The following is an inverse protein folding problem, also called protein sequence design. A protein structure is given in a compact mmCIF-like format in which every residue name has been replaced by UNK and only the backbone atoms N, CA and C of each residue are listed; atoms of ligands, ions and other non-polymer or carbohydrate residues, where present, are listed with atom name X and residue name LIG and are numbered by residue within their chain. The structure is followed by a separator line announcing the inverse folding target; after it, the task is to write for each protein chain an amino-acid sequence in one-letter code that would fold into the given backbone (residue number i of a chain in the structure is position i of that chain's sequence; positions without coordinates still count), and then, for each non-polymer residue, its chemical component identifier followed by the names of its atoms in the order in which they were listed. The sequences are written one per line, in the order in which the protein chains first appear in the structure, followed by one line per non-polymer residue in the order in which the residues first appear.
data_IF_982242428944
#
_entry.id   IF_982242428944
#
_cell.length_a   1.000
_cell.length_b   1.000
_cell.length_c   1.000
_cell.angle_alpha   90.00
_cell.angle_beta   90.00
_cell.angle_gamma   90.00
#
_symmetry.space_group_name_H-M   'P 1'
#
loop_
_entity.id
_entity.type
_entity.pdbx_description
1 polymer ?
#
# COMPACT_ATOMS: atom_id res chain seq x y z
N UNK A 1 21.85 39.95 -12.91
CA UNK A 1 21.23 39.03 -12.18
C UNK A 1 21.34 37.67 -13.06
N UNK A 2 21.13 37.43 -12.48
CA UNK A 2 20.89 35.74 -11.85
C UNK A 2 20.54 35.66 -10.83
N UNK A 3 20.04 36.10 -9.61
CA UNK A 3 19.49 35.48 -8.37
C UNK A 3 18.39 35.02 -7.82
N UNK A 4 17.58 35.14 -9.10
CA UNK A 4 16.00 34.16 -9.16
C UNK A 4 15.65 33.21 -9.21
N UNK A 5 16.77 32.32 -9.64
CA UNK A 5 16.79 31.10 -10.21
C UNK A 5 17.43 29.99 -9.07
N UNK A 6 18.26 30.23 -8.69
CA UNK A 6 19.03 29.46 -7.16
C UNK A 6 18.17 29.45 -6.23
N UNK A 7 17.25 30.65 -5.74
CA UNK A 7 16.15 30.50 -4.64
C UNK A 7 15.34 30.02 -4.77
N UNK A 8 14.55 29.58 -6.19
CA UNK A 8 13.65 28.63 -6.38
C UNK A 8 13.99 27.10 -5.87
N UNK A 9 14.82 26.73 -6.44
CA UNK A 9 15.84 25.88 -6.41
C UNK A 9 16.24 24.56 -4.72
N UNK A 10 16.16 25.81 -3.91
CA UNK A 10 16.11 25.56 -2.61
C UNK A 10 14.51 25.10 -1.71
N UNK A 11 14.02 24.92 -2.55
CA UNK A 11 12.20 25.34 -1.83
C UNK A 11 12.01 23.91 -2.50
N UNK A 12 12.04 22.88 -2.55
CA UNK A 12 11.70 21.37 -3.13
C UNK A 12 12.14 20.38 -2.19
N UNK A 13 12.06 20.34 -1.17
CA UNK A 13 12.49 19.48 0.13
C UNK A 13 12.02 18.03 0.00
N UNK A 14 10.87 17.38 -0.77
CA UNK A 14 10.68 16.25 -1.04
C UNK A 14 11.35 16.03 -2.78
N UNK A 15 12.07 16.71 -3.61
CA UNK A 15 12.26 16.09 -4.84
C UNK A 15 13.63 15.15 -4.47
N UNK A 16 13.18 14.07 -5.51
CA UNK A 16 13.62 12.96 -5.61
C UNK A 16 12.70 11.71 -4.78
N UNK A 17 11.83 12.00 -3.70
CA UNK A 17 11.25 11.45 -3.57
C UNK A 17 9.61 10.97 -3.88
N UNK A 18 9.28 8.87 -4.00
CA UNK A 18 8.04 8.87 -4.29
C UNK A 18 7.32 8.40 -3.28
N UNK A 19 5.93 9.00 -3.09
CA UNK A 19 5.36 8.91 -2.35
C UNK A 19 3.66 8.57 -2.77
N UNK A 20 3.12 7.70 -1.82
CA UNK A 20 2.02 6.66 -2.37
C UNK A 20 0.67 8.11 -1.38
N UNK A 21 -0.36 7.83 -2.27
CA UNK A 21 -1.25 8.96 -1.68
C UNK A 21 -2.54 7.68 -1.62
N UNK A 22 -3.44 7.24 -0.66
CA UNK A 22 -4.60 6.55 -0.58
C UNK A 22 -5.55 6.86 -0.11
N UNK A 23 -5.86 8.50 -0.14
CA UNK A 23 -7.05 9.11 0.27
C UNK A 23 -7.58 9.31 -1.21
N UNK A 24 -9.35 9.31 -1.00
CA UNK A 24 -9.68 9.54 -2.15
C UNK A 24 -10.44 10.88 -1.93
N UNK A 25 -10.83 11.27 -0.73
CA UNK A 25 -11.57 12.93 -0.35
C UNK A 25 -10.44 13.76 -0.32
N UNK A 26 -10.50 14.96 -0.98
CA UNK A 26 -9.37 15.61 -0.96
C UNK A 26 -8.08 15.36 -1.24
N UNK A 27 -7.93 14.03 -1.75
CA UNK A 27 -6.79 13.28 -2.32
C UNK A 27 -5.76 14.65 -3.80
N UNK A 28 -6.34 15.49 -3.97
CA UNK A 28 -6.00 16.38 -4.74
C UNK A 28 -4.91 17.32 -3.97
N UNK A 29 -5.65 18.37 -2.67
CA UNK A 29 -5.17 19.08 -2.07
C UNK A 29 -4.23 18.36 -1.38
N UNK A 30 -4.09 17.12 -1.17
CA UNK A 30 -2.42 16.60 -1.20
C UNK A 30 -1.60 15.80 -1.76
N UNK A 31 -2.02 15.63 -3.01
CA UNK A 31 -1.40 15.19 -4.23
C UNK A 31 -0.41 16.67 -4.80
N UNK A 32 -1.16 17.47 -4.75
CA UNK A 32 -0.68 19.18 -4.96
C UNK A 32 -0.14 19.83 -4.28
N UNK A 33 0.12 19.53 -2.97
CA UNK A 33 1.11 20.20 -1.68
C UNK A 33 2.25 19.13 -1.70
N UNK A 34 2.19 18.15 -2.20
CA UNK A 34 3.19 17.27 -2.21
C UNK A 34 4.38 17.55 -3.68
N UNK A 35 3.48 17.56 -4.32
CA UNK A 35 4.50 17.76 -6.01
C UNK A 35 4.55 19.38 -6.10
N UNK A 36 4.04 20.40 -5.35
CA UNK A 36 4.85 21.47 -5.74
C UNK A 36 5.90 21.58 -4.71
N UNK A 37 6.47 20.20 -3.59
CA UNK A 37 7.32 20.40 -2.65
C UNK A 37 8.50 19.59 -3.54
N UNK A 38 7.87 18.80 -4.96
CA UNK A 38 9.27 18.17 -5.27
C UNK A 38 8.80 16.63 -5.65
N UNK A 39 7.94 16.16 -4.86
CA UNK A 39 7.38 14.97 -4.69
C UNK A 39 6.57 14.62 -6.04
N UNK A 40 6.94 12.80 -6.05
CA UNK A 40 7.01 12.37 -7.33
C UNK A 40 5.46 11.40 -6.78
N UNK A 41 4.30 11.73 -6.80
CA UNK A 41 2.75 11.13 -6.32
C UNK A 41 2.22 9.89 -6.94
N UNK A 42 2.44 8.33 -6.52
CA UNK A 42 1.42 7.47 -6.92
C UNK A 42 0.20 7.43 -6.05
N UNK A 43 -0.71 7.70 -6.67
CA UNK A 43 -2.16 8.37 -6.35
C UNK A 43 -3.28 6.51 -6.33
N UNK A 44 -3.54 6.12 -5.18
CA UNK A 44 -3.91 5.01 -5.54
C UNK A 44 -5.32 5.02 -4.31
N UNK A 45 -6.42 5.52 -4.78
CA UNK A 45 -6.91 5.79 -3.34
C UNK A 45 -7.83 4.50 -3.39
N UNK A 46 -7.65 4.10 -1.68
CA UNK A 46 -8.01 2.51 -1.28
C UNK A 46 -9.37 2.99 -0.90
N UNK A 47 -10.17 3.82 -0.56
CA UNK A 47 -11.44 3.85 -0.85
C UNK A 47 -12.26 5.18 -0.99
N UNK A 48 -13.24 5.24 -1.47
CA UNK A 48 -14.27 6.49 -1.73
C UNK A 48 -15.59 6.12 -1.12
N UNK A 49 -15.92 6.97 -0.44
CA UNK A 49 -17.37 6.83 0.36
C UNK A 49 -18.17 7.18 -0.62
N UNK A 50 -19.02 5.96 -0.70
CA UNK A 50 -20.26 5.99 -1.87
C UNK A 50 -21.23 7.37 -1.65
N UNK A 51 -22.00 8.03 -2.39
CA UNK A 51 -22.77 9.03 -2.36
C UNK A 51 -24.32 8.23 -1.66
N UNK A 52 -24.46 9.29 -0.98
CA UNK A 52 -26.33 9.43 -0.94
C UNK A 52 -27.29 7.55 -1.86
N UNK A 53 -26.89 8.10 -3.19
CA UNK A 53 -28.01 7.07 -4.09
C UNK A 53 -27.26 5.91 -4.18
N UNK A 54 -25.86 5.75 -3.48
CA UNK A 54 -25.62 4.35 -3.37
C UNK A 54 -26.08 3.32 -1.99
N UNK A 55 -26.33 4.36 -0.94
CA UNK A 55 -27.14 4.26 0.12
C UNK A 55 -28.41 2.98 -0.08
N UNK A 56 -29.32 3.59 -1.26
CA UNK A 56 -30.23 3.13 -1.68
C UNK A 56 -30.33 1.64 -2.73
N UNK A 57 -29.13 1.41 -3.16
CA UNK A 57 -28.64 0.22 -3.73
C UNK A 57 -27.89 -0.73 -3.02
N UNK A 58 -27.52 -0.34 -1.72
CA UNK A 58 -26.97 -0.92 -0.81
C UNK A 58 -28.32 -1.61 0.25
N UNK A 59 -29.58 -0.85 0.35
CA UNK A 59 -30.40 -1.09 0.97
C UNK A 59 -31.51 -2.22 0.20
N UNK A 60 -31.76 -1.86 -1.29
CA UNK A 60 -31.83 -2.89 -2.13
C UNK A 60 -31.26 -4.29 -2.08
N UNK A 61 -30.17 -3.84 -2.35
CA UNK A 61 -29.30 -5.20 -1.97
C UNK A 61 -29.91 -6.28 -0.52
N UNK A 62 -29.94 -5.26 0.41
CA UNK A 62 -29.58 -6.34 2.09
C UNK A 62 -31.32 -6.29 1.79
N UNK A 63 -32.20 -6.00 1.12
CA UNK A 63 -33.59 -6.32 1.09
C UNK A 63 -34.20 -7.62 0.84
N UNK A 64 -33.31 -7.82 -0.67
CA UNK A 64 -33.15 -8.64 -1.56
C UNK A 64 -32.39 -10.22 -0.80
N UNK A 65 -31.57 -10.00 0.53
CA UNK A 65 -31.08 -10.43 0.56
C UNK A 65 -31.88 -10.97 2.29
N UNK A 66 -32.57 -10.21 2.84
CA UNK A 66 -33.51 -10.43 3.72
C UNK A 66 -34.51 -11.32 3.63
N UNK A 67 -35.28 -11.16 2.16
CA UNK A 67 -36.25 -12.02 1.53
C UNK A 67 -35.95 -13.38 1.20
N UNK A 68 -34.92 -13.29 0.64
CA UNK A 68 -34.07 -14.48 -0.08
C UNK A 68 -33.53 -15.55 1.21
N UNK A 69 -33.68 -15.14 2.26
CA UNK A 69 -33.46 -16.15 3.44
C UNK A 69 -32.37 -17.07 3.51
N UNK A 70 -30.98 -16.62 3.29
CA UNK A 70 -30.09 -17.48 2.64
C UNK A 70 -29.47 -18.20 3.55
N UNK A 71 -29.00 -19.39 3.12
CA UNK A 71 -28.65 -21.03 3.92
C UNK A 71 -27.37 -20.56 4.50
N UNK A 72 -26.35 -19.47 3.36
CA UNK A 72 -24.77 -19.34 3.71
C UNK A 72 -24.85 -17.77 3.67
N UNK A 73 -24.30 -17.26 4.60
CA UNK A 73 -23.19 -15.90 4.44
C UNK A 73 -21.68 -15.89 4.67
N UNK A 74 -21.44 -15.04 3.52
CA UNK A 74 -19.77 -14.83 3.95
C UNK A 74 -19.76 -13.07 4.36
N UNK A 75 -18.77 -13.13 5.00
CA UNK A 75 -18.31 -11.54 5.85
C UNK A 75 -16.85 -11.44 5.55
N UNK A 76 -16.27 -10.68 4.62
CA UNK A 76 -15.39 -10.97 3.85
C UNK A 76 -14.21 -9.57 4.90
N UNK A 77 -14.79 -8.43 5.27
CA UNK A 77 -14.09 -7.65 6.24
C UNK A 77 -15.16 -7.04 7.63
N UNK A 78 -14.18 -6.44 8.18
CA UNK A 78 -14.41 -5.92 9.53
C UNK A 78 -15.14 -4.65 9.07
N UNK A 79 -14.44 -4.00 8.48
CA UNK A 79 -14.78 -2.78 8.04
C UNK A 79 -16.83 -2.84 7.28
N UNK A 80 -16.54 -3.76 6.09
CA UNK A 80 -17.73 -4.21 5.23
C UNK A 80 -18.81 -4.56 5.67
N UNK A 81 -18.68 -5.28 7.30
CA UNK A 81 -20.01 -5.71 7.82
C UNK A 81 -20.20 -4.74 8.87
N UNK A 82 -19.26 -4.11 9.25
CA UNK A 82 -20.10 -3.11 10.32
C UNK A 82 -20.89 -2.12 9.21
N UNK A 83 -20.31 -1.32 8.43
CA UNK A 83 -20.72 -0.72 7.83
C UNK A 83 -22.48 -1.31 7.16
N UNK A 84 -22.74 -2.48 6.79
CA UNK A 84 -24.06 -2.96 6.42
C UNK A 84 -24.80 -3.31 7.54
N UNK A 85 -24.29 -3.16 8.91
CA UNK A 85 -24.97 -3.33 9.95
C UNK A 85 -25.67 -1.44 9.78
N UNK A 86 -24.31 -0.61 9.96
CA UNK A 86 -25.04 0.54 10.50
C UNK A 86 -25.92 1.23 9.58
N UNK A 87 -25.65 0.86 8.06
CA UNK A 87 -26.62 1.14 7.03
C UNK A 87 -28.52 0.63 7.44
N UNK A 88 -28.08 -0.66 7.46
CA UNK A 88 -29.59 -1.52 7.50
C UNK A 88 -30.19 -0.96 8.82
N UNK A 89 -29.15 -0.62 9.95
CA UNK A 89 -29.72 0.02 11.35
C UNK A 89 -30.60 1.65 11.08
N UNK A 90 -29.59 2.08 10.26
CA UNK A 90 -29.99 4.00 9.41
C UNK A 90 -31.52 4.00 8.98
N UNK A 91 -31.88 2.76 8.10
CA UNK A 91 -32.85 2.88 7.20
C UNK A 91 -34.22 1.95 8.15
N UNK A 92 -34.01 1.19 9.06
CA UNK A 92 -35.02 0.28 9.91
C UNK A 92 -34.99 -0.75 9.84
N UNK A 93 -34.13 -1.53 9.03
CA UNK A 93 -34.07 -2.66 8.59
C UNK A 93 -32.95 -3.62 9.51
N UNK A 94 -32.23 -3.06 10.36
CA UNK A 94 -31.16 -4.08 11.02
C UNK A 94 -31.27 -5.07 11.91
N UNK A 95 -32.39 -4.92 12.74
CA UNK A 95 -32.89 -6.11 13.24
C UNK A 95 -33.46 -7.40 12.49
N UNK A 96 -33.95 -6.73 11.49
CA UNK A 96 -34.44 -7.97 10.33
C UNK A 96 -33.18 -8.77 9.16
N UNK A 97 -31.81 -7.92 9.48
CA UNK A 97 -30.93 -7.99 8.45
C UNK A 97 -30.41 -9.16 9.60
N UNK A 98 -29.89 -8.91 11.36
CA UNK A 98 -29.45 -9.29 11.96
C UNK A 98 -30.33 -10.86 12.08
N UNK A 99 -31.32 -10.78 12.35
CA UNK A 99 -32.07 -12.08 12.51
C UNK A 99 -31.96 -12.93 11.04
N UNK A 100 -31.87 -12.49 10.11
CA UNK A 100 -31.62 -13.10 8.96
C UNK A 100 -30.22 -13.93 9.17
N UNK A 101 -29.11 -12.80 9.66
CA UNK A 101 -28.05 -13.28 9.08
C UNK A 101 -27.73 -14.39 10.41
N UNK A 102 -28.89 -14.05 11.59
CA UNK A 102 -28.14 -15.30 12.88
C UNK A 102 -28.89 -16.54 12.16
N UNK A 103 -30.29 -16.95 11.28
CA UNK A 103 -30.50 -17.91 10.87
C UNK A 103 -29.18 -18.87 9.96
N UNK A 104 -28.46 -17.42 9.32
CA UNK A 104 -27.62 -17.61 8.31
C UNK A 104 -26.03 -18.92 9.19
N UNK A 105 -26.00 -19.67 8.40
CA UNK A 105 -24.71 -20.37 8.25
C UNK A 105 -23.02 -19.88 7.62
N UNK A 106 -22.88 -18.55 9.09
CA UNK A 106 -22.13 -17.53 8.33
C UNK A 106 -20.53 -18.15 8.44
N UNK A 107 -19.88 -17.55 6.97
CA UNK A 107 -18.17 -17.84 7.16
C UNK A 107 -17.25 -16.48 7.11
N UNK A 108 -16.43 -16.30 7.78
CA UNK A 108 -15.67 -14.99 7.86
C UNK A 108 -14.15 -15.03 7.00
N UNK A 109 -13.69 -13.96 6.11
CA UNK A 109 -12.40 -14.46 5.71
C UNK A 109 -11.77 -14.21 6.68
N UNK A 110 -11.12 -13.41 7.71
CA UNK A 110 -10.54 -13.29 8.97
C UNK A 110 -10.84 -12.67 10.18
N UNK A 111 -9.58 -13.11 10.96
CA UNK A 111 -9.95 -12.65 12.45
C UNK A 111 -10.77 -11.23 12.94
N UNK A 112 -10.15 -10.30 11.77
CA UNK A 112 -11.03 -8.75 11.84
C UNK A 112 -12.48 -8.80 11.35
N UNK A 113 -12.79 -9.77 10.59
CA UNK A 113 -14.67 -9.96 9.87
C UNK A 113 -15.30 -10.96 11.35
N UNK A 114 -14.55 -11.95 11.96
CA UNK A 114 -14.85 -12.36 13.18
C UNK A 114 -15.38 -11.66 14.10
N UNK A 115 -14.39 -10.45 14.45
CA UNK A 115 -14.73 -9.76 15.47
C UNK A 115 -16.15 -8.70 15.05
N UNK A 116 -15.88 -8.70 13.69
CA UNK A 116 -16.91 -7.34 13.66
C UNK A 116 -18.50 -8.51 13.69
N UNK A 117 -18.45 -9.47 12.99
CA UNK A 117 -19.67 -10.67 13.08
C UNK A 117 -19.60 -10.78 14.75
N UNK A 118 -18.88 -10.74 15.55
CA UNK A 118 -18.98 -11.27 16.94
C UNK A 118 -19.54 -10.21 17.28
N UNK A 119 -19.09 -8.86 17.03
CA UNK A 119 -19.61 -7.64 17.67
C UNK A 119 -21.24 -6.94 17.60
N UNK A 120 -21.46 -8.17 16.00
CA UNK A 120 -22.77 -7.28 15.92
C UNK A 120 -24.25 -8.75 15.85
N UNK A 121 -23.67 -9.35 17.63
CA UNK A 121 -24.12 -10.39 18.18
C UNK A 121 -24.68 -11.73 17.27
N UNK A 122 -23.62 -11.82 16.05
CA UNK A 122 -23.68 -13.46 15.52
C UNK A 122 -22.72 -14.38 15.33
N UNK A 123 -22.87 -15.31 15.45
CA UNK A 123 -22.40 -16.48 15.41
C UNK A 123 -21.16 -16.80 13.99
N UNK A 124 -19.82 -17.11 13.71
CA UNK A 124 -19.77 -17.94 12.30
C UNK A 124 -19.41 -19.22 12.73
N UNK A 125 -18.94 -20.21 11.62
CA UNK A 125 -18.61 -21.51 11.86
C UNK A 125 -17.83 -21.82 11.23
N UNK A 126 -17.16 -20.62 10.08
CA UNK A 126 -15.64 -20.93 9.91
C UNK A 126 -15.19 -19.76 9.48
N UNK A 127 -13.60 -19.70 9.47
CA UNK A 127 -12.92 -18.97 9.19
C UNK A 127 -11.59 -19.69 8.02
N UNK A 128 -11.61 -18.23 6.92
CA UNK A 128 -10.38 -18.76 6.29
C UNK A 128 -9.19 -18.56 6.91
N UNK A 129 -8.32 -19.93 6.38
CA UNK A 129 -6.87 -20.38 6.74
C UNK A 129 -6.20 -19.45 6.57
N UNK A 130 -6.10 -18.21 5.34
CA UNK A 130 -5.10 -17.35 4.95
C UNK A 130 -5.76 -15.89 4.54
N UNK A 131 -6.97 -15.99 5.26
CA UNK A 131 -7.60 -14.60 4.48
C UNK A 131 -8.09 -14.29 3.30
N UNK A 132 -8.65 -15.72 2.62
CA UNK A 132 -8.22 -15.13 1.30
C UNK A 132 -9.67 -15.27 1.12
N UNK A 133 -10.41 -14.72 -0.35
CA UNK A 133 -12.24 -15.34 -0.28
C UNK A 133 -11.78 -16.57 -1.20
N UNK A 134 -11.00 -16.74 -1.64
CA UNK A 134 -11.00 -18.17 -2.59
C UNK A 134 -11.10 -19.58 -1.57
N UNK A 135 -10.25 -19.69 -0.26
CA UNK A 135 -10.30 -20.37 0.72
C UNK A 135 -11.51 -20.68 1.41
N UNK A 136 -12.35 -19.45 2.03
CA UNK A 136 -13.45 -19.36 2.09
C UNK A 136 -14.31 -19.88 0.90
N UNK A 137 -14.54 -19.78 -0.31
CA UNK A 137 -15.36 -20.34 -1.51
C UNK A 137 -14.80 -22.06 -1.21
N UNK A 138 -13.66 -22.42 -1.51
CA UNK A 138 -13.61 -24.20 -1.07
C UNK A 138 -13.89 -24.63 0.15
N UNK A 139 -14.18 -23.77 1.82
CA UNK A 139 -14.71 -24.53 2.53
C UNK A 139 -16.26 -24.31 2.49
N UNK A 140 -16.65 -23.45 1.74
CA UNK A 140 -18.31 -23.20 1.30
C UNK A 140 -18.42 -24.74 0.29
N UNK A 141 -17.73 -24.63 -0.96
CA UNK A 141 -18.09 -25.65 -1.53
C UNK A 141 -17.82 -27.43 -0.88
N UNK A 142 -16.88 -27.00 -0.04
CA UNK A 142 -16.87 -29.20 0.72
C UNK A 142 -17.82 -29.24 1.54
N UNK A 143 -18.79 -28.13 2.19
CA UNK A 143 -20.08 -28.04 2.73
C UNK A 143 -21.42 -28.54 1.71
N UNK A 144 -21.14 -28.23 0.47
CA UNK A 144 -22.13 -28.48 -0.35
C UNK A 144 -22.93 -27.35 -0.55
N UNK A 145 -23.18 -25.96 -1.44
CA UNK A 145 -23.39 -25.17 -1.89
C UNK A 145 -24.59 -25.40 -3.02
N UNK A 146 -25.11 -26.81 -3.57
CA UNK A 146 -26.16 -26.85 -4.59
C UNK A 146 -27.64 -26.99 -4.31
N UNK A 147 -27.79 -25.75 -4.73
CA UNK A 147 -29.62 -25.56 -4.48
C UNK A 147 -29.82 -24.69 -3.44
N UNK A 148 -28.99 -24.02 -2.52
CA UNK A 148 -28.69 -23.26 -1.90
C UNK A 148 -28.47 -21.64 -2.26
N UNK A 149 -29.04 -20.73 -1.20
CA UNK A 149 -28.56 -19.27 -1.34
C UNK A 149 -27.36 -18.72 -0.81
N UNK A 150 -26.96 -18.20 -1.17
CA UNK A 150 -25.28 -17.51 -0.22
C UNK A 150 -25.51 -16.19 -0.57
N UNK A 151 -25.45 -15.72 0.51
CA UNK A 151 -24.92 -13.99 0.78
C UNK A 151 -23.84 -13.84 0.82
N UNK A 152 -23.30 -12.64 -0.22
CA UNK A 152 -21.81 -12.59 0.16
C UNK A 152 -21.73 -10.95 0.06
N UNK A 153 -21.30 -10.86 1.72
CA UNK A 153 -20.96 -9.12 1.95
C UNK A 153 -19.20 -9.19 1.21
N UNK A 154 -19.18 -8.42 -0.15
CA UNK A 154 -18.26 -8.06 -0.56
C UNK A 154 -17.13 -6.75 0.14
N UNK A 155 -15.89 -7.26 -0.23
CA UNK A 155 -15.48 -5.42 0.03
C UNK A 155 -15.29 -5.30 -1.76
N UNK A 156 -14.64 -3.83 -1.80
CA UNK A 156 -14.62 -3.81 -3.21
C UNK A 156 -13.10 -4.07 -3.98
N UNK A 157 -12.35 -5.00 -3.62
CA UNK A 157 -11.81 -5.57 -4.44
C UNK A 157 -12.80 -6.92 -4.72
N UNK A 158 -13.66 -7.30 -5.88
CA UNK A 158 -14.85 -8.39 -6.02
C UNK A 158 -14.22 -9.23 -6.72
N UNK A 159 -13.67 -10.59 -6.25
CA UNK A 159 -13.28 -11.81 -6.62
C UNK A 159 -13.97 -12.56 -7.43
N UNK A 160 -14.54 -11.66 -9.01
CA UNK A 160 -15.51 -12.32 -9.27
C UNK A 160 -15.64 -13.60 -9.59
N UNK A 161 -14.52 -14.09 -9.95
CA UNK A 161 -14.16 -15.79 -10.53
C UNK A 161 -14.66 -16.74 -9.08
N UNK A 162 -14.40 -16.10 -8.04
CA UNK A 162 -15.06 -17.12 -6.68
C UNK A 162 -16.67 -16.84 -6.60
N UNK A 163 -17.14 -15.80 -7.17
CA UNK A 163 -18.85 -15.19 -7.09
C UNK A 163 -19.05 -16.93 -8.49
N UNK A 164 -18.59 -16.88 -9.50
CA UNK A 164 -18.75 -17.48 -10.59
C UNK A 164 -18.17 -18.88 -10.08
N UNK A 165 -17.64 -19.30 -9.35
CA UNK A 165 -17.00 -20.49 -8.59
C UNK A 165 -18.30 -21.12 -7.90
N UNK A 166 -19.05 -20.24 -7.33
CA UNK A 166 -20.05 -20.67 -6.33
C UNK A 166 -21.32 -20.74 -7.20
N UNK A 167 -21.69 -20.17 -8.16
CA UNK A 167 -22.97 -20.38 -9.30
C UNK A 167 -22.81 -21.85 -10.12
N UNK A 168 -21.60 -21.69 -10.39
CA UNK A 168 -21.51 -22.79 -10.95
C UNK A 168 -21.60 -23.85 -10.70
N UNK A 169 -21.38 -24.09 -9.34
CA UNK A 169 -21.50 -25.38 -8.27
C UNK A 169 -22.91 -25.45 -7.58
N UNK A 170 -24.19 -24.59 -8.24
CA UNK A 170 -25.16 -24.75 -8.44
C UNK A 170 -26.05 -23.40 -7.29
N UNK A 171 -25.38 -22.63 -7.13
CA UNK A 171 -25.60 -21.81 -5.65
C UNK A 171 -26.13 -20.86 -5.99
N UNK A 172 -27.35 -20.24 -5.68
CA UNK A 172 -27.83 -18.54 -5.73
C UNK A 172 -26.85 -17.95 -5.23
N UNK A 173 -26.17 -17.17 -5.73
CA UNK A 173 -25.34 -15.79 -5.05
C UNK A 173 -26.29 -14.71 -5.01
N UNK A 174 -25.65 -13.76 -3.79
CA UNK A 174 -26.50 -13.03 -3.67
C UNK A 174 -25.39 -11.90 -2.92
N UNK A 175 -25.10 -10.85 -3.64
CA UNK A 175 -24.35 -9.77 -2.98
C UNK A 175 -24.96 -8.58 -2.25
N UNK A 176 -23.68 -8.06 -1.31
CA UNK A 176 -24.07 -6.79 -0.96
C UNK A 176 -22.70 -5.76 -0.32
N UNK A 177 -22.79 -4.75 -1.05
CA UNK A 177 -21.56 -4.05 -1.13
C UNK A 177 -21.69 -2.86 -0.40
N UNK A 178 -21.26 -2.73 1.06
CA UNK A 178 -21.28 -1.82 1.39
C UNK A 178 -20.42 -0.39 1.59
N UNK A 179 -19.61 -0.76 0.90
CA UNK A 179 -18.99 0.16 0.32
C UNK A 179 -18.64 0.06 -0.84
N UNK A 180 -18.60 0.60 -2.20
CA UNK A 180 -18.18 0.75 -3.10
C UNK A 180 -16.99 1.54 -3.39
N UNK A 181 -15.57 0.63 -4.30
CA UNK A 181 -14.57 1.29 -4.43
C UNK A 181 -15.17 1.84 -5.87
N UNK A 182 -15.34 3.42 -5.92
CA UNK A 182 -15.65 3.66 -7.96
C UNK A 182 -14.13 3.60 -7.94
N UNK A 183 -13.87 2.38 -8.61
CA UNK A 183 -13.16 2.25 -10.08
C UNK A 183 -12.83 4.01 -10.50
N UNK A 184 -12.15 4.68 -10.24
CA UNK A 184 -11.77 5.91 -11.36
C UNK A 184 -10.71 4.95 -12.58
N UNK A 185 -11.34 5.64 -13.90
CA UNK A 185 -10.69 5.22 -14.88
C UNK A 185 -9.31 4.59 -14.57
N UNK A 186 -9.11 3.42 -14.45
CA UNK A 186 -7.59 2.47 -14.30
C UNK A 186 -7.86 1.65 -13.64
N UNK A 187 -8.16 0.19 -14.25
CA UNK A 187 -8.46 -1.04 -13.23
C UNK A 187 -6.83 -1.59 -12.40
N UNK A 188 -6.45 -0.97 -11.88
CA UNK A 188 -4.83 -1.48 -11.19
C UNK A 188 -4.55 -0.76 -10.45
N UNK A 189 -4.98 0.48 -10.11
CA UNK A 189 -4.29 1.75 -9.37
C UNK A 189 -3.63 0.91 -7.70
N UNK A 190 -4.23 0.16 -6.81
CA UNK A 190 -4.51 -0.50 -5.52
C UNK A 190 -3.16 -1.72 -5.78
N UNK A 191 -3.42 -2.52 -6.46
CA UNK A 191 -2.65 -3.42 -7.06
C UNK A 191 -1.21 -2.86 -7.24
N UNK A 192 -1.07 -1.96 -8.18
CA UNK A 192 0.48 -1.17 -8.82
C UNK A 192 1.01 -0.78 -7.47
N UNK A 193 0.34 -0.33 -6.38
CA UNK A 193 0.92 0.67 -5.14
C UNK A 193 1.30 -0.40 -4.48
N UNK A 194 0.93 -1.54 -4.33
CA UNK A 194 1.55 -2.58 -3.63
C UNK A 194 2.97 -2.99 -4.19
N UNK A 195 2.43 -3.51 -5.09
CA UNK A 195 3.90 -3.81 -6.19
C UNK A 195 5.29 -2.94 -6.27
N UNK A 196 4.59 -1.63 -5.95
CA UNK A 196 5.55 -0.50 -6.09
C UNK A 196 6.26 -0.32 -4.56
N UNK A 197 4.97 -0.82 -3.34
CA UNK A 197 5.88 -0.90 -1.93
C UNK A 197 6.58 -1.97 -1.58
N UNK A 198 6.40 -3.10 -2.44
CA UNK A 198 7.19 -4.16 -2.20
C UNK A 198 8.48 -4.45 -3.34
N UNK A 199 8.39 -3.63 -4.40
CA UNK A 199 9.67 -3.52 -4.75
C UNK A 199 10.69 -2.28 -4.48
N UNK A 200 10.14 -1.63 -3.39
CA UNK A 200 11.37 -0.79 -2.36
C UNK A 200 11.19 0.66 -3.83
N UNK A 201 10.14 1.16 -4.27
CA UNK A 201 9.89 1.58 -5.05
C UNK A 201 8.82 3.07 -4.97
N UNK A 202 8.59 3.15 -3.63
CA UNK A 202 8.27 4.14 -2.57
C UNK A 202 9.21 4.28 -1.45
N UNK A 203 8.75 6.08 -0.70
CA UNK A 203 9.63 6.42 0.11
C UNK A 203 8.89 6.34 1.57
N UNK A 204 7.74 6.69 1.33
CA UNK A 204 6.65 7.41 2.19
C UNK A 204 4.84 6.64 1.89
N UNK A 205 4.29 5.77 2.67
CA UNK A 205 2.72 5.70 2.05
C UNK A 205 2.11 6.25 2.99
N UNK A 206 1.07 6.95 2.62
CA UNK A 206 0.55 7.74 3.57
C UNK A 206 -1.09 7.35 3.36
N UNK A 207 -1.74 7.54 4.71
CA UNK A 207 -3.31 7.10 4.72
C UNK A 207 -4.37 8.17 6.12
N UNK A 208 -5.27 8.59 5.05
CA UNK A 208 -6.11 9.42 5.84
C UNK A 208 -7.17 8.55 6.12
N UNK A 209 -7.09 7.88 6.81
CA UNK A 209 -8.60 6.81 7.26
C UNK A 209 -7.70 5.35 7.75
N UNK A 210 -8.57 4.84 8.43
CA UNK A 210 -7.89 3.06 8.89
C UNK A 210 -9.01 2.35 7.85
N UNK A 211 -10.08 2.45 7.36
CA UNK A 211 -10.90 1.69 5.85
C UNK A 211 -9.63 1.90 5.07
N UNK A 212 -9.09 2.88 4.66
CA UNK A 212 -7.72 2.65 3.53
C UNK A 212 -7.05 1.49 3.73
N UNK A 213 -6.28 1.23 5.18
CA UNK A 213 -5.57 0.47 5.35
C UNK A 213 -6.08 -0.82 5.33
N UNK A 214 -7.27 -0.97 5.74
CA UNK A 214 -8.32 -2.20 5.69
C UNK A 214 -8.16 -2.92 4.23
N UNK A 215 -8.56 -1.93 3.58
CA UNK A 215 -8.73 -1.81 1.98
C UNK A 215 -6.97 -2.25 1.23
N UNK A 216 -5.98 -1.57 1.76
CA UNK A 216 -4.67 -2.32 1.62
C UNK A 216 -4.15 -3.29 1.93
N UNK A 217 -4.67 -3.93 3.41
CA UNK A 217 -4.35 -5.55 3.75
C UNK A 217 -5.22 -6.63 2.82
N UNK A 218 -6.53 -5.93 2.20
CA UNK A 218 -7.47 -6.85 1.70
C UNK A 218 -6.94 -7.27 0.65
N UNK A 219 -6.64 -6.29 -0.16
CA UNK A 219 -6.32 -6.40 -1.72
C UNK A 219 -4.49 -7.06 -1.44
N UNK A 220 -4.06 -6.97 -0.59
CA UNK A 220 -2.48 -7.56 -0.43
C UNK A 220 -2.59 -9.02 -0.12
N UNK A 221 -3.55 -9.42 0.63
CA UNK A 221 -4.23 -10.79 1.20
C UNK A 221 -4.63 -11.54 -0.47
N UNK A 222 -5.53 -10.79 -1.18
CA UNK A 222 -5.95 -11.61 -2.43
C UNK A 222 -4.86 -11.72 -3.44
N UNK A 223 -3.76 -10.89 -3.44
CA UNK A 223 -2.43 -10.86 -4.19
C UNK A 223 -1.19 -11.53 -3.25
N UNK A 224 -1.79 -12.06 -2.36
CA UNK A 224 -0.46 -12.50 -1.82
C UNK A 224 0.71 -12.42 -1.50
N UNK A 225 0.72 -11.58 -1.55
CA UNK A 225 1.29 -10.32 -1.00
C UNK A 225 1.71 -9.71 0.24
N UNK A 226 0.36 -10.21 1.11
CA UNK A 226 0.18 -9.49 2.46
C UNK A 226 1.64 -9.75 3.30
N UNK A 227 2.66 -10.55 3.45
CA UNK A 227 3.58 -11.13 4.61
C UNK A 227 5.06 -9.90 3.57
N UNK A 228 4.62 -10.03 2.51
CA UNK A 228 6.35 -8.56 1.96
C UNK A 228 5.70 -7.60 2.26
N UNK A 229 4.42 -7.04 2.11
CA UNK A 229 4.15 -5.96 1.61
C UNK A 229 4.04 -5.15 3.55
N UNK A 230 3.85 -5.85 4.73
CA UNK A 230 3.80 -5.91 6.10
C UNK A 230 5.54 -5.50 5.89
N UNK A 231 6.75 -6.81 5.57
CA UNK A 231 8.21 -6.39 5.67
C UNK A 231 8.76 -5.24 5.15
N UNK A 232 8.14 -5.06 4.15
CA UNK A 232 8.65 -3.98 3.11
C UNK A 232 7.95 -2.59 3.85
N UNK A 233 6.76 -2.20 4.59
CA UNK A 233 6.56 -0.82 5.08
C UNK A 233 6.77 -1.34 6.75
N UNK A 234 7.48 -2.17 6.97
CA UNK A 234 8.24 -2.13 8.41
C UNK A 234 9.99 -1.72 8.34
N UNK A 235 10.69 -2.13 7.22
CA UNK A 235 11.84 -1.91 7.21
C UNK A 235 12.23 -0.81 5.68
N UNK A 236 11.76 -0.49 4.68
CA UNK A 236 12.20 0.08 3.91
C UNK A 236 11.31 1.11 3.31
N UNK A 237 9.72 1.40 3.57
CA UNK A 237 8.71 2.74 3.40
C UNK A 237 7.84 2.88 4.45
N UNK A 238 8.12 4.56 4.75
CA UNK A 238 7.60 5.06 5.60
C UNK A 238 6.28 5.12 5.72
N UNK A 239 5.11 4.56 6.87
CA UNK A 239 4.14 4.60 6.95
C UNK A 239 3.73 5.87 7.18
N UNK A 240 2.97 6.96 7.33
CA UNK A 240 2.46 8.33 8.01
C UNK A 240 1.00 8.18 7.77
N UNK A 241 0.24 8.64 8.40
CA UNK A 241 -1.06 8.75 8.62
C UNK A 241 -1.60 9.90 9.45
N UNK A 242 -3.25 10.38 9.65
CA UNK A 242 -3.68 11.42 9.43
C UNK A 242 -3.31 11.69 11.10
N UNK A 243 -3.83 10.08 11.89
CA UNK A 243 -4.59 10.11 13.06
C UNK A 243 -4.13 8.80 13.68
N UNK A 244 -4.39 9.03 15.12
CA UNK A 244 -4.40 7.49 16.06
C UNK A 244 -5.38 6.33 15.48
N UNK A 245 -6.50 6.81 15.56
CA UNK A 245 -7.71 5.94 14.69
C UNK A 245 -7.36 5.14 13.42
N UNK A 246 -6.58 6.07 12.40
CA UNK A 246 -5.75 5.45 11.27
C UNK A 246 -4.74 4.71 11.31
N UNK A 247 -3.97 4.92 12.58
CA UNK A 247 -2.36 4.45 13.21
C UNK A 247 -3.14 2.99 13.52
N UNK A 248 -4.60 2.24 14.09
CA UNK A 248 -4.67 1.73 14.82
C UNK A 248 -4.13 0.04 13.92
N UNK A 249 -5.05 -0.28 12.79
CA UNK A 249 -4.84 -1.07 12.11
C UNK A 249 -3.23 -1.01 11.52
N UNK A 250 -2.29 -0.56 11.33
CA UNK A 250 -1.01 -0.43 11.27
C UNK A 250 -0.21 -1.29 12.58
N UNK A 251 -0.93 -0.87 13.65
CA UNK A 251 0.13 -0.71 15.36
C UNK A 251 -0.01 -2.48 15.83
N UNK A 252 -1.56 -2.80 15.00
CA UNK A 252 -2.37 -4.06 15.27
C UNK A 252 -1.03 -5.50 14.25
N UNK A 253 -0.44 -4.86 13.44
CA UNK A 253 1.04 -5.49 12.43
C UNK A 253 2.11 -5.09 12.98
N UNK A 254 2.10 -4.51 14.16
CA UNK A 254 3.46 -3.84 14.19
C UNK A 254 4.15 -3.16 13.95
N UNK A 255 3.42 -1.83 13.20
CA UNK A 255 4.03 -0.80 12.31
C UNK A 255 3.83 0.19 13.17
N UNK A 256 4.85 1.33 12.66
CA UNK A 256 4.83 2.70 13.70
C UNK A 256 4.91 3.91 12.74
N UNK A 257 3.45 3.88 12.15
CA UNK A 257 3.86 5.03 11.15
C UNK A 257 4.16 6.69 12.19
N UNK A 258 4.34 7.45 10.80
CA UNK A 258 4.39 9.01 11.46
C UNK A 258 3.22 9.22 11.83
N UNK A 259 2.50 10.19 13.02
CA UNK A 259 1.63 10.68 13.14
C UNK A 259 1.71 11.85 13.64
N UNK A 260 1.43 13.28 13.11
CA UNK A 260 1.55 14.61 13.31
C UNK A 260 0.50 14.86 14.35
N UNK A 261 1.32 15.56 15.57
CA UNK A 261 0.54 16.46 16.44
C UNK A 261 -0.89 16.71 16.48
N UNK A 262 -1.08 17.33 15.15
CA UNK A 262 -2.32 17.96 15.15
C UNK A 262 -2.61 16.85 13.53
N UNK A 263 -4.02 16.64 14.13
CA UNK A 263 -4.66 15.52 13.01
C UNK A 263 -5.30 16.12 11.94
N UNK A 264 -4.62 16.68 10.85
CA UNK A 264 -4.72 17.13 9.89
C UNK A 264 -3.50 17.13 8.46
N UNK A 265 -4.19 17.42 7.22
CA UNK A 265 -3.53 16.87 6.49
C UNK A 265 -2.04 17.88 6.17
N UNK A 266 -2.28 19.51 6.46
CA UNK A 266 -1.38 20.06 6.40
C UNK A 266 -0.04 20.14 7.10
N UNK A 267 -0.67 19.01 9.14
CA UNK A 267 0.55 18.63 9.71
C UNK A 267 1.28 17.54 9.86
N UNK A 268 0.37 16.65 8.86
CA UNK A 268 0.69 15.61 7.95
C UNK A 268 1.74 14.95 6.91
N UNK A 269 1.81 16.24 5.95
CA UNK A 269 2.48 16.76 4.58
C UNK A 269 3.96 17.25 5.44
N UNK A 270 3.86 18.56 6.06
CA UNK A 270 4.85 18.77 7.14
C UNK A 270 6.36 18.05 8.04
N UNK A 271 5.21 16.83 8.54
CA UNK A 271 5.67 15.79 9.29
C UNK A 271 6.29 14.73 8.34
N UNK A 272 5.80 14.85 7.18
CA UNK A 272 6.56 13.86 6.14
C UNK A 272 7.90 14.72 5.48
N UNK A 273 7.29 16.00 5.52
CA UNK A 273 8.88 16.67 4.58
C UNK A 273 9.74 17.08 5.67
N UNK A 274 9.99 16.82 6.91
CA UNK A 274 10.54 16.68 7.76
C UNK A 274 11.28 15.04 8.19
N UNK A 275 10.81 14.39 7.96
CA UNK A 275 11.02 13.07 8.16
C UNK A 275 12.01 12.71 6.95
N UNK A 276 11.40 12.95 5.67
CA UNK A 276 12.30 12.37 4.78
C UNK A 276 14.10 13.34 4.58
N UNK A 277 13.62 15.14 4.53
CA UNK A 277 15.05 15.46 5.04
C UNK A 277 16.20 15.30 6.01
N UNK A 278 15.48 14.49 7.47
CA UNK A 278 16.08 14.03 8.23
C UNK A 278 17.04 12.79 8.42
N UNK A 279 16.07 12.48 7.83
CA UNK A 279 16.67 10.52 7.79
C UNK A 279 16.42 9.99 6.70
N UNK A 280 16.33 10.27 5.19
CA UNK A 280 16.16 9.88 4.25
C UNK A 280 17.28 10.84 3.18
N UNK A 281 17.99 11.84 3.09
CA UNK A 281 19.31 12.47 3.01
C UNK A 281 20.62 12.21 3.10
N UNK A 282 21.23 11.66 2.46
CA UNK A 282 22.50 11.42 2.11
C UNK A 282 23.36 12.49 1.74
N UNK A 283 24.32 12.75 2.42
CA UNK A 283 25.34 13.81 2.55
C UNK A 283 26.57 13.21 2.18
N UNK A 284 27.65 13.23 1.40
CA UNK A 284 28.85 12.91 1.51
C UNK A 284 29.68 13.93 0.74
N UNK A 285 30.60 14.66 1.80
CA UNK A 285 31.80 16.12 1.19
C UNK A 285 32.74 14.65 0.22
N UNK A 286 33.08 14.69 -1.06
CA UNK A 286 34.32 13.98 -1.92
C UNK A 286 35.21 14.77 -2.67
N UNK A 287 36.44 14.07 -2.73
CA UNK A 287 37.44 14.94 -3.58
C UNK A 287 37.15 15.34 -4.73
N UNK A 288 35.68 14.93 -4.84
CA UNK A 288 35.10 15.50 -6.49
C UNK A 288 33.59 16.55 -5.92
N UNK A 289 33.71 16.65 -5.15
CA UNK A 289 32.63 17.93 -4.56
C UNK A 289 31.05 17.11 -3.96
N UNK A 290 30.38 18.07 -3.14
CA UNK A 290 29.44 17.54 -2.36
C UNK A 290 28.89 16.83 -3.03
N UNK A 291 27.96 15.54 -2.45
CA UNK A 291 27.37 14.41 -3.08
C UNK A 291 26.01 14.29 -1.85
N UNK A 292 24.93 14.79 -3.07
CA UNK A 292 23.64 14.82 -1.79
C UNK A 292 22.88 13.48 -2.43
N UNK A 293 22.41 12.87 -2.09
CA UNK A 293 21.16 11.53 -2.51
C UNK A 293 19.96 11.77 -2.01
N UNK A 294 18.88 12.19 -2.36
CA UNK A 294 17.43 12.50 -1.66
C UNK A 294 16.69 11.52 -2.63
N UNK A 295 16.48 10.40 -1.86
CA UNK A 295 15.55 9.31 -2.70
C UNK A 295 16.10 8.64 -3.88
N UNK A 296 15.55 9.11 -4.91
CA UNK A 296 16.14 8.72 -6.34
C UNK A 296 17.12 9.82 -6.83
N UNK A 297 16.77 11.07 -6.14
CA UNK A 297 17.61 12.31 -7.18
C UNK A 297 18.96 12.43 -6.39
N UNK A 298 20.09 12.49 -7.25
CA UNK A 298 21.55 12.32 -7.39
C UNK A 298 22.06 13.81 -7.51
N UNK A 299 22.16 14.27 -6.78
CA UNK A 299 23.28 15.88 -6.78
C UNK A 299 24.00 16.15 -6.60
N UNK A 300 25.29 16.41 -7.40
CA UNK A 300 26.78 17.05 -7.11
C UNK A 300 26.80 18.48 -7.13
N UNK A 301 27.18 18.60 -6.05
CA UNK A 301 27.81 20.82 -5.98
C UNK A 301 26.52 21.27 -6.73
N UNK A 302 25.27 20.60 -6.23
CA UNK A 302 23.59 21.26 -6.86
C UNK A 302 23.18 20.54 -7.63
N UNK A 303 24.28 20.28 -8.60
CA UNK A 303 23.67 19.84 -9.94
C UNK A 303 23.14 18.38 -10.21
N UNK A 304 21.77 18.21 -10.83
CA UNK A 304 21.02 17.22 -10.68
C UNK A 304 21.66 15.81 -11.88
N UNK A 305 22.27 14.98 -10.99
CA UNK A 305 22.29 13.72 -11.93
C UNK A 305 21.73 12.61 -12.01
N UNK A 306 21.25 12.14 -13.61
CA UNK A 306 20.03 11.13 -13.65
C UNK A 306 21.25 10.20 -13.30
N UNK A 307 20.44 8.58 -12.81
CA UNK A 307 21.29 6.95 -12.56
C UNK A 307 19.72 6.52 -13.15
N UNK A 308 20.19 5.16 -13.96
CA UNK A 308 19.43 4.30 -13.97
C UNK A 308 19.53 3.07 -12.41
N UNK A 309 18.05 3.30 -12.15
CA UNK A 309 17.84 2.14 -10.91
C UNK A 309 19.11 1.29 -10.50
N UNK A 310 19.71 0.08 -11.56
CA UNK A 310 20.90 -0.72 -10.88
C UNK A 310 21.93 0.64 -10.52
N UNK A 311 22.44 1.57 -11.42
CA UNK A 311 23.82 2.03 -11.11
C UNK A 311 23.40 2.82 -9.09
N UNK A 312 21.80 3.46 -9.76
CA UNK A 312 21.50 4.14 -7.85
C UNK A 312 21.68 3.32 -6.87
N UNK A 313 21.42 1.82 -7.30
CA UNK A 313 21.32 1.08 -6.31
C UNK A 313 22.48 0.73 -5.38
N UNK A 314 23.46 1.06 -6.31
CA UNK A 314 25.06 0.95 -6.24
C UNK A 314 25.23 1.73 -5.72
N UNK A 315 25.46 3.32 -5.99
CA UNK A 315 25.60 4.12 -5.36
C UNK A 315 25.39 4.46 -3.87
N UNK A 316 24.00 4.17 -3.87
CA UNK A 316 23.38 3.98 -2.53
C UNK A 316 24.34 3.17 -1.29
N UNK A 317 24.68 2.18 -1.38
CA UNK A 317 25.32 1.15 -1.06
C UNK A 317 27.04 1.61 -0.57
N UNK A 318 27.05 2.19 -1.40
CA UNK A 318 28.43 2.92 -1.65
C UNK A 318 28.73 4.13 -0.79
N UNK A 319 27.61 4.78 -0.64
CA UNK A 319 27.86 6.11 -0.04
C UNK A 319 27.26 5.71 1.57
N UNK A 320 26.39 4.51 1.79
CA UNK A 320 25.91 4.37 3.00
C UNK A 320 27.54 3.37 3.42
N UNK A 321 28.75 3.09 2.96
CA UNK A 321 30.00 2.44 3.16
C UNK A 321 31.17 3.55 3.83
N UNK A 322 30.54 4.34 3.33
CA UNK A 322 31.09 6.06 3.77
C UNK A 322 32.63 5.82 3.44
N UNK A 323 33.32 5.93 2.32
CA UNK A 323 34.35 5.03 1.84
C UNK A 323 34.91 3.73 2.43
N UNK A 324 34.33 2.85 3.12
CA UNK A 324 34.75 1.53 2.76
C UNK A 324 35.04 0.66 1.54
N UNK A 325 35.51 0.07 2.09
CA UNK A 325 35.55 -1.11 0.25
C UNK A 325 33.89 -2.29 0.46
N UNK A 326 33.08 -2.40 -0.54
CA UNK A 326 32.32 -3.00 -0.31
C UNK A 326 32.89 -4.65 -1.36
N UNK A 327 33.01 -5.71 -1.27
CA UNK A 327 33.07 -6.94 -1.42
C UNK A 327 32.33 -6.87 -3.21
N UNK A 328 32.80 -7.90 -4.19
CA UNK A 328 32.13 -7.66 -5.27
C UNK A 328 30.55 -8.66 -5.41
N UNK A 329 31.18 -9.66 -4.70
CA UNK A 329 30.72 -10.43 -4.34
C UNK A 329 28.97 -10.17 -3.29
N UNK A 330 29.26 -9.38 -2.60
CA UNK A 330 28.09 -8.23 -2.05
C UNK A 330 27.18 -7.22 -2.69
N UNK A 331 28.02 -6.59 -3.27
CA UNK A 331 27.18 -5.61 -4.55
C UNK A 331 26.48 -6.62 -5.47
N UNK A 332 27.12 -7.77 -5.88
CA UNK A 332 26.52 -8.86 -6.98
C UNK A 332 25.21 -9.88 -6.43
N UNK A 333 24.98 -9.60 -5.21
CA UNK A 333 24.24 -10.10 -4.57
C UNK A 333 22.79 -9.10 -4.19
N UNK A 334 23.43 -7.88 -4.02
CA UNK A 334 22.45 -6.53 -3.86
C UNK A 334 22.05 -6.20 -4.76
N UNK A 335 22.42 -6.33 -6.34
CA UNK A 335 21.89 -6.07 -7.45
C UNK A 335 21.18 -7.79 -8.58
N UNK A 336 21.13 -8.42 -7.61
CA UNK A 336 20.38 -9.75 -8.13
C UNK A 336 21.20 -10.66 -9.31
N UNK A 337 22.30 -10.13 -9.32
CA UNK A 337 23.07 -10.19 -10.82
C UNK A 337 24.15 -12.08 -10.79
N UNK A 338 23.22 -12.74 -9.85
CA UNK A 338 23.35 -14.57 -9.20
C UNK A 338 25.30 -14.58 -9.92
N UNK A 339 25.68 -13.58 -8.82
CA UNK A 339 27.14 -13.31 -8.70
C UNK A 339 28.09 -13.40 -10.17
N UNK A 340 27.44 -12.71 -10.96
CA UNK A 340 27.81 -12.31 -12.29
C UNK A 340 28.58 -11.17 -12.39
N UNK A 341 29.94 -11.44 -11.99
CA UNK A 341 31.13 -10.21 -11.99
C UNK A 341 31.32 -9.10 -13.64
N UNK A 342 30.86 -9.86 -14.57
CA UNK A 342 30.95 -8.86 -15.71
C UNK A 342 29.84 -8.21 -16.19
N UNK A 343 28.25 -8.50 -15.23
CA UNK A 343 27.22 -7.61 -15.20
C UNK A 343 27.58 -6.90 -14.34
N UNK A 344 27.93 -6.96 -13.11
CA UNK A 344 28.47 -5.69 -12.24
C UNK A 344 29.61 -5.17 -12.35
N UNK A 345 30.48 -5.40 -13.45
CA UNK A 345 30.99 -4.38 -14.05
C UNK A 345 30.88 -3.52 -14.85
N UNK A 346 29.85 -4.19 -15.77
CA UNK A 346 29.05 -3.23 -16.55
C UNK A 346 28.49 -2.07 -16.04
N UNK A 347 27.61 -2.47 -14.75
CA UNK A 347 26.50 -1.97 -13.94
C UNK A 347 27.37 -0.75 -13.23
N UNK A 348 29.30 -0.90 -13.04
CA UNK A 348 30.10 0.66 -12.45
C UNK A 348 30.56 0.57 -13.34
N UNK A 349 30.27 0.22 -14.72
CA UNK A 349 30.72 1.46 -16.11
C UNK A 349 30.22 2.16 -15.95
N UNK A 350 28.68 2.10 -16.16
CA UNK A 350 27.31 2.87 -16.50
C UNK A 350 27.48 3.97 -15.45
N UNK A 351 27.89 3.30 -14.43
CA UNK A 351 27.77 4.42 -12.47
C UNK A 351 28.50 5.56 -13.00
N UNK A 352 30.24 4.94 -13.34
CA UNK A 352 30.80 5.97 -13.66
C UNK A 352 30.92 7.22 -14.67
N UNK A 353 30.24 6.44 -15.99
CA UNK A 353 29.81 7.21 -17.41
C UNK A 353 29.19 8.77 -16.90
N UNK A 354 27.92 7.70 -15.64
CA UNK A 354 26.70 8.94 -15.65
C UNK A 354 27.43 9.79 -14.78
N UNK A 355 28.14 9.81 -13.97
CA UNK A 355 28.82 10.85 -13.27
C UNK A 355 29.80 11.91 -13.79
N UNK A 356 29.90 13.32 -13.04
CA UNK A 356 30.89 14.13 -13.76
C UNK A 356 32.17 13.86 -13.40
N UNK A 357 32.65 12.76 -12.39
CA UNK A 357 33.82 12.38 -12.44
C UNK A 357 33.77 11.28 -12.28
N UNK A 358 34.00 10.10 -12.80
CA UNK A 358 33.63 8.70 -12.79
C UNK A 358 35.09 8.05 -11.86
N UNK A 359 36.10 8.89 -11.47
CA UNK A 359 36.86 8.43 -10.54
C UNK A 359 36.60 8.32 -9.19
N UNK A 360 35.41 9.01 -8.88
CA UNK A 360 34.62 9.07 -7.26
C UNK A 360 34.67 7.51 -7.07
N UNK A 361 33.98 6.60 -7.92
CA UNK A 361 33.87 5.18 -7.65
C UNK A 361 35.43 4.51 -7.94
N UNK A 362 36.10 4.38 -6.98
CA UNK A 362 37.31 3.40 -7.10
C UNK A 362 37.26 1.75 -7.19
N UNK A 363 37.99 1.27 -8.03
CA UNK A 363 38.34 0.01 -7.96
C UNK A 363 39.63 -0.13 -6.68
N UNK A 364 39.15 -1.08 -6.07
CA UNK A 364 40.08 -1.85 -5.58
C UNK A 364 40.39 -3.16 -6.08
N UNK A 365 41.36 -3.28 -6.21
CA UNK A 365 42.21 -4.41 -6.65
C UNK A 365 41.68 -5.37 -6.25
N UNK A 366 41.15 -6.68 -6.41
CA UNK A 366 40.89 -8.13 -5.68
C UNK A 366 39.80 -8.07 -4.65
N UNK A 367 39.76 -6.73 -4.22
CA UNK A 367 38.65 -6.27 -3.29
C UNK A 367 37.11 -6.13 -3.20
N UNK A 368 37.11 -5.35 -4.22
CA UNK A 368 35.67 -4.88 -4.72
C UNK A 368 35.92 -3.09 -5.11
N UNK A 369 34.53 -2.54 -4.60
CA UNK A 369 34.77 -1.47 -4.92
C UNK A 369 34.40 -0.11 -3.95
N UNK A 370 34.67 1.50 -3.33
CA UNK A 370 34.68 2.14 -3.13
C UNK A 370 34.33 3.26 -3.38
N UNK A 371 33.94 4.26 -2.54
CA UNK A 371 33.02 5.96 -3.12
C UNK A 371 34.64 6.45 -2.39
N UNK A 372 35.23 7.79 -3.44
CA UNK A 372 36.35 7.98 -2.82
C UNK A 372 36.09 9.25 -2.14
N UNK A 373 36.13 9.15 -0.74
CA UNK A 373 35.71 10.44 0.06
C UNK A 373 37.28 11.34 0.46
#
# INVERSE_FOLDING_TARGET
MPEGDTAARADQPLEGFRIGVTSDRRSQDLIEALERRGAEVLHAPALKIAPVQEDLRLIEDTRAIIDARPDLCIATTAYGMRRWCEAADTFGIGEQLLETLGACRMFVRGPKARGAVRAAGLADVGISSDETTATLVDMLLAEGVRGKTVAVQLHGYTDVRQLERLRMSGATVLTVTPYRWVKPDGEDRLPRLIEAVCSGNLDVLTFTSAPAVDALWSTAHEMGMYRQLVECLKTTVTTAVVGPVTAQPLLDVGLHPLIPERYRMGALIRLVCEHLALNHVRRLDTVHGSLELRGRSLRIDGEVVELAPAPLLLLRALLGAGGAVLSRESLADLLELRGSVHALDMTVSRLRSALPDGRLIETVVKRGYRIRT
#
